data_IF_174480374383
#
_entry.id   IF_174480374383
#
_cell.length_a   1.000
_cell.length_b   1.000
_cell.length_c   1.000
_cell.angle_alpha   90.00
_cell.angle_beta   90.00
_cell.angle_gamma   90.00
#
_symmetry.space_group_name_H-M   'P 1'
#
loop_
_entity.id
_entity.type
_entity.pdbx_description
1 polymer ?
#
# COMPACT_ATOMS: atom_id res chain seq x y z
N UNK A 1 16.32 -32.79 -1.68
CA UNK A 1 15.28 -32.56 -1.07
C UNK A 1 15.05 -31.10 -1.20
N UNK A 2 15.21 -30.31 -2.21
CA UNK A 2 15.58 -28.72 -2.11
C UNK A 2 14.45 -28.00 -2.87
N UNK A 3 13.48 -28.64 -2.95
CA UNK A 3 12.34 -27.87 -4.24
C UNK A 3 11.42 -26.76 -3.36
N UNK A 4 10.99 -27.74 -2.31
CA UNK A 4 10.08 -26.97 -1.45
C UNK A 4 10.97 -25.55 -0.42
N UNK A 5 11.98 -24.93 -0.16
CA UNK A 5 12.46 -24.18 -0.02
C UNK A 5 12.62 -22.41 -0.84
N UNK A 6 12.25 -22.95 -2.44
CA UNK A 6 13.09 -21.94 -2.94
C UNK A 6 11.29 -20.98 -3.22
N UNK A 7 10.21 -21.73 -2.32
CA UNK A 7 8.76 -20.85 -2.58
C UNK A 7 9.22 -19.79 -1.47
N UNK A 8 9.86 -19.57 -0.52
CA UNK A 8 9.92 -18.18 0.70
C UNK A 8 10.08 -17.23 0.19
N UNK A 9 10.34 -17.38 -1.27
CA UNK A 9 10.64 -15.49 -1.44
C UNK A 9 9.11 -14.48 -1.27
N UNK A 10 10.11 -13.29 -1.26
CA UNK A 10 8.95 -12.38 -0.62
C UNK A 10 8.06 -12.27 -2.26
N UNK A 11 6.90 -12.02 -1.76
CA UNK A 11 5.74 -11.95 -3.13
C UNK A 11 5.54 -10.55 -3.58
N UNK A 12 5.77 -10.02 -4.17
CA UNK A 12 5.51 -8.51 -4.59
C UNK A 12 3.90 -8.61 -4.95
N UNK A 13 2.95 -7.53 -3.99
CA UNK A 13 1.21 -7.91 -3.92
C UNK A 13 1.31 -5.94 -3.53
N UNK A 14 -0.20 -5.70 -3.91
CA UNK A 14 -0.75 -4.27 -3.99
C UNK A 14 -1.55 -5.22 -3.13
N UNK A 15 -1.90 -4.09 -1.79
CA UNK A 15 -2.94 -4.27 -0.74
C UNK A 15 -4.25 -2.92 -1.10
N UNK A 16 -5.35 -3.12 -1.53
CA UNK A 16 -6.08 -2.25 -1.57
C UNK A 16 -6.22 -1.49 -0.20
N UNK A 17 -6.12 0.25 0.36
CA UNK A 17 -6.46 0.55 1.22
C UNK A 17 -8.25 1.06 2.12
N UNK A 18 -8.89 0.50 0.64
CA UNK A 18 -10.14 0.55 0.77
C UNK A 18 -10.83 -0.53 1.59
N UNK A 19 -10.52 -1.64 2.27
CA UNK A 19 -10.56 -2.83 2.56
C UNK A 19 -9.76 -3.33 3.38
N UNK A 20 -10.09 -4.27 4.73
CA UNK A 20 -8.96 -5.20 5.14
C UNK A 20 -8.52 -4.42 6.11
N UNK A 21 -7.43 -4.65 7.18
CA UNK A 21 -7.32 -4.76 8.31
C UNK A 21 -5.95 -3.25 8.29
N UNK A 22 -5.50 -2.95 7.34
CA UNK A 22 -4.55 -1.43 6.69
C UNK A 22 -6.19 -0.71 6.15
N UNK A 23 -6.88 -0.53 5.73
CA UNK A 23 -7.81 -0.08 5.72
C UNK A 23 -8.12 1.37 6.36
N UNK A 24 -8.17 1.23 8.66
CA UNK A 24 -8.28 1.86 9.16
C UNK A 24 -6.98 3.19 8.55
N UNK A 25 -5.92 3.06 8.35
CA UNK A 25 -5.06 4.00 7.40
C UNK A 25 -5.27 4.84 6.93
N UNK A 26 -6.30 4.33 5.70
CA UNK A 26 -6.86 4.95 4.76
C UNK A 26 -7.18 6.11 4.85
N UNK A 27 -8.37 6.11 6.52
CA UNK A 27 -8.99 7.36 6.41
C UNK A 27 -7.90 8.80 7.30
N UNK A 28 -7.21 9.09 6.55
CA UNK A 28 -5.95 10.23 7.00
C UNK A 28 -5.12 9.52 7.92
N UNK A 29 -4.63 8.27 7.94
CA UNK A 29 -3.31 7.55 7.97
C UNK A 29 -2.43 8.08 7.93
N UNK A 30 -1.01 8.42 8.29
CA UNK A 30 -0.08 8.13 7.88
C UNK A 30 0.61 7.09 6.77
N UNK A 31 1.40 7.49 5.88
CA UNK A 31 2.30 6.21 5.55
C UNK A 31 3.10 5.27 6.46
N UNK A 32 4.01 6.10 7.58
CA UNK A 32 4.65 5.61 8.59
C UNK A 32 4.11 4.49 9.63
N UNK A 33 2.61 5.11 10.21
CA UNK A 33 1.93 4.14 11.14
C UNK A 33 1.36 3.19 10.04
N UNK A 34 1.01 3.11 8.97
CA UNK A 34 0.80 1.92 8.32
C UNK A 34 2.45 1.09 7.55
N UNK A 35 3.22 2.04 7.59
CA UNK A 35 4.53 0.70 7.22
C UNK A 35 4.73 0.15 9.00
N UNK A 36 4.87 0.82 9.90
CA UNK A 36 5.34 0.10 11.21
C UNK A 36 4.38 -1.28 11.42
N UNK A 37 3.18 -0.75 11.38
CA UNK A 37 2.01 -1.95 11.59
C UNK A 37 1.56 -2.44 10.82
N UNK A 38 2.53 -3.36 9.42
CA UNK A 38 2.46 -4.03 8.85
C UNK A 38 3.64 -4.71 9.19
N UNK A 39 4.95 -3.90 8.98
CA UNK A 39 6.39 -4.84 9.09
C UNK A 39 5.90 -5.46 10.21
N UNK A 40 5.39 -5.19 11.74
CA UNK A 40 5.27 -5.79 13.31
C UNK A 40 3.94 -6.81 13.21
N UNK A 41 2.97 -6.51 12.20
CA UNK A 41 2.25 -7.49 12.39
C UNK A 41 2.14 -8.87 11.52
N UNK A 42 2.56 -8.27 10.35
CA UNK A 42 2.74 -9.51 9.43
C UNK A 42 3.63 -9.76 8.65
N UNK A 43 5.02 -8.69 8.97
CA UNK A 43 6.30 -9.19 8.02
C UNK A 43 6.55 -8.28 7.19
N UNK A 44 5.46 -7.52 6.71
CA UNK A 44 5.52 -6.87 5.45
C UNK A 44 6.40 -5.48 5.03
N UNK A 45 6.88 -5.47 4.35
CA UNK A 45 7.23 -4.54 3.65
C UNK A 45 7.10 -3.54 2.28
N UNK A 46 6.20 -2.46 3.10
CA UNK A 46 5.59 -1.13 1.94
C UNK A 46 6.98 -1.00 1.40
N UNK A 47 6.20 -0.92 -0.50
CA UNK A 47 7.39 -0.71 -0.79
C UNK A 47 7.34 0.86 -1.78
N UNK A 48 5.75 1.24 -1.60
CA UNK A 48 5.39 2.48 -1.88
C UNK A 48 3.73 2.27 -2.56
N UNK A 49 3.67 3.42 -3.24
CA UNK A 49 1.95 3.65 -3.01
C UNK A 49 1.65 3.66 -4.61
N UNK A 50 0.31 3.25 -5.31
CA UNK A 50 -0.18 3.12 -5.54
C UNK A 50 -1.79 4.44 -5.80
N UNK A 51 -1.85 5.72 -6.75
CA UNK A 51 -2.45 6.77 -5.78
C UNK A 51 -2.75 6.95 -7.37
N UNK A 52 -4.48 7.29 -7.36
CA UNK A 52 -5.21 7.85 -8.91
C UNK A 52 -4.63 9.31 -8.59
N UNK A 53 -4.24 9.55 -10.05
CA UNK A 53 -3.91 10.82 -10.59
C UNK A 53 -5.11 11.92 -10.18
N UNK A 54 -6.31 11.70 -10.01
CA UNK A 54 -7.46 12.41 -10.66
C UNK A 54 -8.24 11.71 -8.99
N UNK A 55 -7.87 12.28 -7.60
CA UNK A 55 -8.79 12.36 -7.02
C UNK A 55 -10.21 13.28 -6.36
N UNK A 56 -10.39 14.04 -7.85
CA UNK A 56 -11.89 14.25 -7.53
C UNK A 56 -12.68 13.32 -8.08
N UNK A 57 -13.99 13.31 -7.39
CA UNK A 57 -15.05 12.46 -7.79
C UNK A 57 -15.99 13.11 -8.88
N UNK A 58 -15.55 13.44 -9.70
CA UNK A 58 -16.00 13.72 -11.36
C UNK A 58 -16.08 12.27 -11.98
N UNK A 59 -17.44 12.39 -12.81
CA UNK A 59 -17.72 11.72 -13.67
C UNK A 59 -16.61 11.44 -14.63
N UNK A 60 -15.46 12.44 -14.65
CA UNK A 60 -14.42 11.95 -15.70
C UNK A 60 -13.32 11.94 -15.33
N UNK A 61 -13.43 11.54 -13.83
CA UNK A 61 -11.83 11.07 -13.38
C UNK A 61 -11.37 10.06 -13.76
N UNK A 62 -9.71 10.38 -14.07
CA UNK A 62 -9.08 9.39 -14.58
C UNK A 62 -8.71 7.78 -13.72
N UNK A 63 -8.86 6.84 -13.80
CA UNK A 63 -8.73 5.72 -13.39
C UNK A 63 -6.62 5.39 -13.06
N UNK A 64 -5.92 6.08 -14.26
CA UNK A 64 -4.89 6.35 -14.03
C UNK A 64 -4.46 6.39 -12.64
N UNK A 65 -3.40 5.23 -12.25
CA UNK A 65 -2.40 5.72 -10.80
C UNK A 65 -1.18 6.10 -11.08
N UNK A 66 -0.43 6.83 -9.98
CA UNK A 66 1.04 7.05 -10.41
C UNK A 66 1.18 6.17 -9.30
N UNK A 67 2.67 6.21 -10.16
CA UNK A 67 3.97 5.40 -8.61
C UNK A 67 4.69 6.26 -7.90
N UNK A 68 4.39 6.09 -6.12
CA UNK A 68 5.22 6.93 -5.15
C UNK A 68 6.18 6.16 -4.10
N UNK A 69 7.31 6.06 -4.70
CA UNK A 69 8.06 4.92 -4.22
C UNK A 69 9.32 5.83 -2.63
N UNK A 70 9.15 5.28 -1.69
CA UNK A 70 9.20 5.35 -0.13
C UNK A 70 8.72 6.94 0.08
N UNK A 71 7.74 7.16 0.19
CA UNK A 71 7.16 8.33 0.65
C UNK A 71 7.39 8.43 2.08
N UNK A 72 7.44 10.05 2.41
CA UNK A 72 8.19 10.25 3.64
C UNK A 72 6.96 9.84 4.81
N UNK A 73 7.61 9.63 6.00
CA UNK A 73 6.36 9.30 7.25
C UNK A 73 5.58 9.88 7.60
N UNK A 74 5.43 10.96 7.13
CA UNK A 74 4.48 11.86 6.95
C UNK A 74 2.92 12.18 6.38
N UNK A 75 3.39 11.46 4.99
CA UNK A 75 2.80 11.55 3.89
C UNK A 75 1.33 10.48 4.08
N UNK A 76 -0.17 11.55 4.32
CA UNK A 76 -0.71 11.53 4.06
C UNK A 76 -1.46 10.37 3.41
N UNK A 77 -2.50 9.49 3.84
CA UNK A 77 -2.84 7.98 2.55
C UNK A 77 -4.23 8.63 2.76
N UNK A 78 -5.00 8.04 1.28
CA UNK A 78 -6.13 8.05 0.82
C UNK A 78 -6.91 6.82 0.94
N UNK A 79 -8.06 6.61 1.16
CA UNK A 79 -8.42 5.11 1.57
C UNK A 79 -8.38 3.97 -0.02
N UNK A 80 -8.74 5.19 -1.05
CA UNK A 80 -8.42 4.72 -2.70
C UNK A 80 -6.66 4.40 -2.58
N UNK A 81 -5.79 4.93 -2.18
CA UNK A 81 -4.62 4.29 -2.59
C UNK A 81 -4.40 2.75 -2.15
N UNK A 82 -3.35 2.14 -3.36
CA UNK A 82 -2.86 0.78 -3.20
C UNK A 82 -1.75 0.81 -2.57
N UNK A 83 -1.06 -0.19 -1.70
CA UNK A 83 -0.08 -0.25 -0.84
C UNK A 83 0.96 -1.43 -1.54
N UNK A 84 1.88 -0.58 -2.57
CA UNK A 84 2.56 -2.12 -2.85
C UNK A 84 3.74 -2.41 -2.17
N UNK A 85 3.65 -3.80 -2.06
CA UNK A 85 4.05 -4.40 -1.03
C UNK A 85 5.31 -5.79 -1.23
N UNK A 86 6.40 -6.51 -0.63
CA UNK A 86 7.08 -7.61 -0.43
C UNK A 86 6.75 -8.32 1.00
#
# INVERSE_FOLDING_TARGET
MDSLSNRDRCRVGQISLYDGPLAQFGEAGKYGDLFVSALKSYGMLCIGLYRFRDTSSSCDASSKRYVITNPPDDFSLLPTDQVSRI
#
